data_IF_264395540830
#
_entry.id   IF_264395540830
#
_cell.length_a   1.000
_cell.length_b   1.000
_cell.length_c   1.000
_cell.angle_alpha   90.00
_cell.angle_beta   90.00
_cell.angle_gamma   90.00
#
_symmetry.space_group_name_H-M   'P 1'
#
loop_
_entity.id
_entity.type
_entity.pdbx_description
1 polymer ?
#
# COMPACT_ATOMS: atom_id res chain seq x y z
N UNK A 1 17.22 7.72 17.88
CA UNK A 1 17.23 7.54 16.42
C UNK A 1 18.30 6.66 15.73
N UNK A 2 17.36 5.87 14.49
CA UNK A 2 18.47 5.40 13.42
C UNK A 2 18.86 6.49 12.52
N UNK A 3 20.05 6.19 12.14
CA UNK A 3 20.11 7.24 10.38
C UNK A 3 19.31 6.57 9.46
N UNK A 4 18.64 5.58 9.48
CA UNK A 4 17.15 4.99 8.78
C UNK A 4 15.82 6.09 8.99
N UNK A 5 15.39 6.50 10.41
CA UNK A 5 14.78 7.07 10.99
C UNK A 5 14.80 8.79 10.74
N UNK A 6 15.85 9.51 10.67
CA UNK A 6 16.27 10.54 10.26
C UNK A 6 16.21 10.92 8.65
N UNK A 7 16.36 9.99 7.62
CA UNK A 7 16.17 10.18 6.07
C UNK A 7 14.69 10.32 6.26
N UNK A 8 14.05 9.47 6.39
CA UNK A 8 12.80 8.89 6.66
C UNK A 8 11.74 10.74 7.10
N UNK A 9 12.33 11.47 7.94
CA UNK A 9 11.63 12.47 8.96
C UNK A 9 12.29 13.17 7.56
N UNK A 10 13.19 13.83 7.02
CA UNK A 10 13.57 14.84 6.09
C UNK A 10 12.93 14.30 4.86
N UNK A 11 12.51 13.30 4.15
CA UNK A 11 11.63 13.29 3.36
C UNK A 11 10.47 13.26 3.72
N UNK A 12 9.55 12.93 5.02
CA UNK A 12 8.52 13.14 5.14
C UNK A 12 8.18 14.99 5.37
N UNK A 13 9.20 16.02 6.01
CA UNK A 13 8.77 16.81 6.14
C UNK A 13 9.16 17.55 4.72
N UNK A 14 9.75 17.29 4.00
CA UNK A 14 9.91 17.85 2.46
C UNK A 14 8.86 17.53 1.85
N UNK A 15 7.75 16.46 1.77
CA UNK A 15 6.49 15.96 1.26
C UNK A 15 5.19 17.04 1.79
N UNK A 16 5.23 17.61 2.98
CA UNK A 16 4.69 18.25 3.72
C UNK A 16 4.65 19.54 3.39
N UNK A 17 6.01 19.70 2.99
CA UNK A 17 6.14 21.39 2.55
C UNK A 17 5.68 21.27 0.83
N UNK A 18 5.71 20.21 0.23
CA UNK A 18 5.31 20.29 -0.79
C UNK A 18 4.00 20.57 -1.22
N UNK A 19 3.34 19.87 -0.33
CA UNK A 19 1.43 20.09 0.04
C UNK A 19 1.18 21.59 0.41
N UNK A 20 2.08 22.00 1.32
CA UNK A 20 1.37 23.31 1.89
C UNK A 20 1.87 24.25 0.38
N UNK A 21 2.98 24.30 -0.69
CA UNK A 21 3.58 24.99 -1.68
C UNK A 21 2.40 24.53 -2.79
N UNK A 22 1.82 24.00 -3.13
CA UNK A 22 0.80 23.37 -3.82
C UNK A 22 -0.40 24.12 -3.27
N UNK A 23 -1.26 24.30 -1.85
CA UNK A 23 -2.15 24.71 -1.25
C UNK A 23 -1.85 26.14 -2.01
N UNK A 24 -1.00 26.97 -1.38
CA UNK A 24 -0.78 28.53 -1.59
C UNK A 24 -0.57 28.53 -3.03
N UNK A 25 0.58 27.79 -4.00
CA UNK A 25 -0.05 28.37 -5.18
C UNK A 25 -1.60 27.67 -6.14
N UNK A 26 -1.95 27.20 -5.86
CA UNK A 26 -3.74 27.39 -6.01
C UNK A 26 -4.41 28.50 -5.80
N UNK A 27 -4.15 28.80 -4.13
CA UNK A 27 -4.61 29.86 -4.00
C UNK A 27 -4.31 31.23 -4.45
N UNK A 28 -3.09 31.18 -4.73
CA UNK A 28 -2.62 32.20 -5.95
C UNK A 28 -3.11 32.75 -7.09
N UNK A 29 -3.63 31.29 -7.57
CA UNK A 29 -3.83 31.30 -9.22
C UNK A 29 -5.17 31.47 -9.05
N UNK A 30 -5.81 31.94 -7.54
CA UNK A 30 -7.87 31.31 -7.93
C UNK A 30 -8.34 30.39 -8.02
N UNK A 31 -7.21 29.24 -7.66
CA UNK A 31 -8.03 27.88 -8.18
C UNK A 31 -8.35 27.57 -6.21
N UNK A 32 -9.32 27.85 -5.86
CA UNK A 32 -9.82 27.42 -4.62
C UNK A 32 -9.92 26.06 -4.20
N UNK A 33 -10.73 25.13 -5.09
CA UNK A 33 -11.19 24.10 -5.10
C UNK A 33 -10.05 22.94 -5.29
N UNK A 34 -8.92 23.84 -6.07
CA UNK A 34 -7.54 22.60 -6.23
C UNK A 34 -7.10 23.03 -5.48
N UNK A 35 -6.90 23.65 -4.20
CA UNK A 35 -6.39 23.83 -3.44
C UNK A 35 -7.05 23.11 -1.93
N UNK A 36 -8.31 23.11 -2.30
CA UNK A 36 -9.02 22.36 -1.04
C UNK A 36 -8.43 21.08 -1.24
N UNK A 37 -8.75 20.55 -2.64
CA UNK A 37 -8.13 18.93 -2.66
C UNK A 37 -6.78 18.77 -2.48
N UNK A 38 -6.07 19.58 -2.95
CA UNK A 38 -4.40 19.36 -2.31
C UNK A 38 -4.33 19.33 -0.68
N UNK A 39 -4.93 19.86 -0.03
CA UNK A 39 -5.20 20.12 1.45
C UNK A 39 -5.83 18.73 2.00
N UNK A 40 -6.93 18.48 1.52
CA UNK A 40 -7.61 17.34 1.82
C UNK A 40 -6.32 15.98 1.52
N UNK A 41 -6.02 16.33 0.35
CA UNK A 41 -5.20 15.07 0.04
C UNK A 41 -4.03 14.62 1.30
N UNK A 42 -3.19 15.81 1.54
CA UNK A 42 -2.47 15.95 2.70
C UNK A 42 -3.06 15.83 3.85
N UNK A 43 -3.95 16.15 4.49
CA UNK A 43 -4.90 15.64 5.60
C UNK A 43 -5.00 14.42 5.73
N UNK A 44 -5.76 13.55 4.43
CA UNK A 44 -5.98 12.25 4.41
C UNK A 44 -4.40 11.06 4.48
N UNK A 45 -3.50 11.69 4.00
CA UNK A 45 -2.48 11.14 4.12
C UNK A 45 -2.12 10.98 5.67
N UNK A 46 -2.10 12.53 6.50
CA UNK A 46 -1.45 12.42 7.63
C UNK A 46 -2.34 11.32 8.96
N UNK A 47 -3.84 11.50 8.40
CA UNK A 47 -4.66 11.00 9.00
C UNK A 47 -4.50 9.38 9.19
N UNK A 48 -4.20 8.99 7.82
CA UNK A 48 -3.57 7.56 7.97
C UNK A 48 -2.25 6.87 8.44
N UNK A 49 -1.22 7.92 8.10
CA UNK A 49 -0.09 7.41 9.49
C UNK A 49 -0.66 7.85 10.82
N UNK A 50 -1.56 8.63 11.60
CA UNK A 50 -1.81 8.89 12.64
C UNK A 50 -2.38 7.08 13.38
N UNK A 51 -3.67 6.99 12.53
CA UNK A 51 -4.49 5.63 12.25
C UNK A 51 -3.21 4.21 12.77
N UNK A 52 -1.96 4.55 11.64
CA UNK A 52 -1.39 3.22 11.67
C UNK A 52 -0.25 3.10 12.62
N UNK A 53 0.09 4.45 13.16
CA UNK A 53 0.99 4.42 14.75
C UNK A 53 -0.07 4.32 15.92
N UNK A 54 -1.23 4.40 15.94
CA UNK A 54 -2.15 3.56 16.87
C UNK A 54 -2.10 2.39 16.85
N UNK A 55 -2.12 1.69 15.70
CA UNK A 55 -2.47 0.26 15.47
C UNK A 55 -0.89 -0.60 15.56
N UNK A 56 -0.10 -0.15 15.50
CA UNK A 56 1.53 -0.79 15.49
C UNK A 56 2.35 -0.72 17.07
N UNK A 57 2.56 -1.91 17.06
CA UNK A 57 3.72 -1.82 18.24
C UNK A 57 5.38 -0.60 18.03
N UNK A 58 5.05 -0.52 19.28
CA UNK A 58 6.74 0.57 19.45
C UNK A 58 8.03 -0.05 19.60
N UNK A 59 7.81 -1.28 18.71
CA UNK A 59 8.82 -2.55 18.42
C UNK A 59 9.93 -1.60 17.11
N UNK A 60 10.87 -2.34 16.74
CA UNK A 60 11.91 -2.08 15.16
C UNK A 60 10.86 -2.15 14.06
N UNK A 61 10.24 -3.58 14.04
CA UNK A 61 9.41 -3.53 13.32
C UNK A 61 8.21 -2.81 12.98
N UNK A 62 7.65 -2.28 13.46
CA UNK A 62 6.43 -1.45 13.76
C UNK A 62 7.15 -0.07 13.85
N UNK A 63 8.07 0.75 13.84
CA UNK A 63 8.75 1.63 13.91
C UNK A 63 9.11 1.80 12.33
N UNK A 64 9.93 0.79 11.68
CA UNK A 64 9.94 0.51 10.24
C UNK A 64 9.17 0.93 9.50
N UNK A 65 7.69 -0.17 9.31
CA UNK A 65 6.28 -0.13 8.31
C UNK A 65 6.09 1.41 8.65
N UNK A 66 5.86 2.32 10.16
CA UNK A 66 5.72 3.55 10.06
C UNK A 66 6.28 4.37 9.46
N UNK A 67 7.62 4.49 9.23
CA UNK A 67 8.53 5.72 8.76
C UNK A 67 8.85 5.38 7.18
N UNK A 68 8.48 4.09 6.74
CA UNK A 68 8.22 3.64 5.10
C UNK A 68 7.15 4.39 5.04
N UNK A 69 5.79 4.25 5.61
CA UNK A 69 4.60 4.79 5.01
C UNK A 69 4.51 5.87 5.27
N UNK A 70 5.20 6.68 6.10
CA UNK A 70 5.81 8.23 5.96
C UNK A 70 6.17 8.97 4.99
N UNK A 71 7.17 8.10 4.61
CA UNK A 71 8.02 8.81 2.98
C UNK A 71 6.81 7.92 2.01
N UNK A 72 5.77 7.74 1.79
CA UNK A 72 4.75 7.31 0.70
C UNK A 72 3.56 7.97 0.98
N UNK A 73 3.90 9.26 0.33
CA UNK A 73 2.80 10.44 0.54
C UNK A 73 1.38 10.10 -0.46
N UNK A 74 1.32 9.67 -1.76
CA UNK A 74 0.45 8.95 -2.45
C UNK A 74 -0.49 7.61 -1.78
N UNK A 75 0.12 6.89 -0.57
CA UNK A 75 -0.62 5.74 0.04
C UNK A 75 -1.12 6.55 1.34
N UNK A 76 -2.19 5.53 1.28
CA UNK A 76 -2.99 5.93 2.81
C UNK A 76 -2.77 4.55 3.60
N UNK A 77 -2.17 4.18 4.05
CA UNK A 77 -2.13 3.05 4.63
C UNK A 77 -2.86 2.73 5.71
N UNK A 78 -3.65 1.31 5.95
CA UNK A 78 -4.00 0.80 7.60
C UNK A 78 -3.82 -0.54 7.54
N UNK A 79 -3.90 -1.00 8.81
CA UNK A 79 -3.72 -2.10 9.22
C UNK A 79 -4.95 -2.91 9.02
N UNK A 80 -5.60 -3.83 8.50
CA UNK A 80 -6.84 -5.03 9.28
C UNK A 80 -6.76 -6.16 9.82
N UNK A 81 -5.34 -7.15 10.07
CA UNK A 81 -4.54 -7.87 10.88
C UNK A 81 -3.09 -8.43 11.04
N UNK A 82 -2.89 -7.26 11.66
CA UNK A 82 -0.97 -6.82 11.76
C UNK A 82 -0.41 -8.04 12.78
N UNK A 83 -0.12 -8.88 12.73
CA UNK A 83 1.30 -9.32 13.73
C UNK A 83 2.33 -8.62 13.87
N UNK A 84 3.28 -8.75 14.94
CA UNK A 84 4.28 -7.99 15.10
C UNK A 84 5.10 -8.88 15.21
N UNK A 85 4.90 -9.97 15.22
CA UNK A 85 6.28 -11.34 15.62
C UNK A 85 7.09 -11.72 14.31
N UNK A 86 6.55 -10.80 13.03
CA UNK A 86 6.86 -11.04 11.22
C UNK A 86 7.97 -9.80 11.22
N UNK A 87 9.04 -10.37 9.85
CA UNK A 87 9.39 -9.78 9.32
C UNK A 87 8.63 -8.54 8.14
N UNK A 88 9.06 -7.00 8.64
CA UNK A 88 7.79 -6.18 7.89
C UNK A 88 8.63 -5.70 6.93
N UNK A 89 10.05 -6.17 5.88
CA UNK A 89 10.73 -6.28 4.92
C UNK A 89 10.23 -6.31 3.63
N UNK A 90 9.17 -7.17 3.62
CA UNK A 90 8.88 -7.49 2.37
C UNK A 90 7.83 -6.55 2.25
N UNK A 91 7.08 -6.36 3.28
CA UNK A 91 5.83 -5.26 3.30
C UNK A 91 5.95 -3.42 3.24
N UNK A 92 7.58 -3.18 3.60
CA UNK A 92 7.59 -2.04 2.92
C UNK A 92 8.40 -1.93 1.98
N UNK A 93 8.60 -2.95 1.36
CA UNK A 93 9.61 -2.79 -0.20
C UNK A 93 7.82 -2.73 -0.93
N UNK A 94 6.79 -3.55 -0.42
CA UNK A 94 5.99 -3.18 -1.17
C UNK A 94 5.49 -2.32 -1.43
N UNK A 95 4.95 -1.41 -0.59
CA UNK A 95 4.48 -0.11 0.00
C UNK A 95 5.68 0.91 -0.93
N UNK A 96 6.73 0.66 -0.70
CA UNK A 96 7.72 1.42 -1.58
C UNK A 96 7.68 1.72 -2.82
N UNK A 97 7.69 -0.02 -3.41
CA UNK A 97 7.15 0.05 -4.76
C UNK A 97 5.78 0.84 -4.94
N UNK A 98 4.51 0.34 -4.42
CA UNK A 98 3.58 1.01 -4.92
C UNK A 98 3.12 2.54 -4.84
N UNK A 99 3.96 3.16 -3.75
CA UNK A 99 4.47 4.75 -3.81
C UNK A 99 5.16 5.15 -5.71
N UNK A 100 6.42 3.97 -5.76
CA UNK A 100 6.85 4.67 -7.11
C UNK A 100 5.31 4.61 -8.28
N UNK A 101 4.83 3.40 -8.31
CA UNK A 101 3.97 3.22 -8.99
C UNK A 101 3.00 4.10 -9.57
N UNK A 102 2.77 4.57 -8.01
CA UNK A 102 1.72 5.74 -8.04
C UNK A 102 2.01 7.34 -8.40
N UNK A 103 3.11 7.25 -8.29
CA UNK A 103 4.45 8.43 -8.70
C UNK A 103 4.17 8.45 -10.16
N UNK A 104 4.39 7.46 -10.77
CA UNK A 104 4.57 7.32 -12.53
C UNK A 104 3.51 7.46 -12.74
N UNK A 105 2.23 7.33 -12.80
CA UNK A 105 1.07 7.15 -13.34
C UNK A 105 0.35 8.52 -12.60
N UNK A 106 0.71 9.34 -12.15
CA UNK A 106 0.27 10.54 -11.67
C UNK A 106 -1.35 10.23 -10.43
N UNK A 107 -1.12 8.98 -9.81
CA UNK A 107 -2.01 8.99 -9.23
C UNK A 107 -2.55 9.90 -7.75
N UNK A 108 -3.52 10.11 -7.58
CA UNK A 108 -3.51 11.42 -6.40
C UNK A 108 -3.10 10.56 -5.18
N UNK A 109 -3.74 9.08 -5.39
CA UNK A 109 -3.38 8.36 -3.76
C UNK A 109 -4.15 6.81 -4.21
N UNK A 110 -3.40 6.40 -3.50
CA UNK A 110 -4.19 4.68 -3.47
C UNK A 110 -4.11 4.32 -1.79
N UNK A 111 -5.46 3.20 -1.34
CA UNK A 111 -5.53 3.07 -0.10
C UNK A 111 -4.67 1.87 -0.14
N UNK A 112 -4.23 1.46 0.55
CA UNK A 112 -3.62 0.43 0.85
C UNK A 112 -3.88 -0.56 2.44
N UNK A 113 -4.77 -1.37 2.24
CA UNK A 113 -4.93 -2.22 3.30
C UNK A 113 -4.00 -3.53 3.57
N UNK A 114 -3.27 -3.44 4.58
CA UNK A 114 -2.43 -4.16 5.19
C UNK A 114 -2.68 -5.51 6.01
N UNK A 115 -2.82 -6.66 5.19
CA UNK A 115 -3.26 -7.81 5.67
C UNK A 115 -2.24 -8.81 6.08
N UNK A 116 -1.56 -10.02 7.39
CA UNK A 116 -1.56 -11.05 7.10
C UNK A 116 -1.94 -11.98 6.88
N UNK A 117 -1.08 -12.87 5.93
CA UNK A 117 -1.90 -14.24 5.81
C UNK A 117 -1.63 -15.29 6.53
N UNK A 118 -2.27 -15.74 7.44
CA UNK A 118 -2.21 -17.33 8.27
C UNK A 118 -1.45 -18.01 7.38
N UNK A 119 -0.05 -18.68 7.88
CA UNK A 119 0.43 -19.57 7.34
C UNK A 119 -0.39 -21.06 6.92
N UNK A 120 -1.72 -21.37 7.42
CA UNK A 120 -2.38 -22.31 7.75
C UNK A 120 -3.01 -22.09 6.08
N UNK A 121 -2.63 -23.00 4.95
CA UNK A 121 -2.59 -23.66 3.88
C UNK A 121 -1.94 -24.66 3.82
N UNK A 122 -1.77 -25.63 4.93
CA UNK A 122 -2.01 -26.68 4.68
C UNK A 122 -2.77 -27.32 3.93
N UNK A 123 -2.64 -27.58 2.78
CA UNK A 123 -3.22 -28.68 1.94
C UNK A 123 -3.33 -29.64 2.33
N UNK A 124 -4.08 -30.46 3.14
CA UNK A 124 -3.84 -31.94 3.36
C UNK A 124 -3.43 -32.70 2.38
N UNK A 125 -2.65 -33.22 2.10
CA UNK A 125 -1.86 -34.20 1.65
C UNK A 125 -3.19 -35.56 1.26
N UNK A 126 -3.69 -35.75 0.61
CA UNK A 126 -5.20 -36.25 0.01
C UNK A 126 -4.13 -37.38 -0.25
N UNK A 127 -4.06 -38.39 1.00
CA UNK A 127 -2.90 -39.62 1.41
C UNK A 127 -3.33 -40.95 -0.12
N UNK A 128 -2.45 -40.30 -1.34
CA UNK A 128 -2.57 -41.30 -2.40
C UNK A 128 -0.90 -42.17 -2.26
N UNK A 129 -0.90 -43.57 -1.22
CA UNK A 129 0.27 -43.94 -0.81
C UNK A 129 0.46 -44.91 -2.43
N UNK A 130 1.46 -44.48 -3.59
CA UNK A 130 1.97 -45.47 -4.69
C UNK A 130 3.25 -44.35 -5.35
N UNK A 131 3.50 -43.19 -4.88
CA UNK A 131 5.24 -43.03 -5.28
C UNK A 131 6.01 -42.54 -4.57
N UNK A 132 7.09 -42.73 -4.76
CA UNK A 132 8.46 -42.67 -3.43
C UNK A 132 8.93 -41.28 -3.85
N UNK A 133 9.03 -40.52 -3.09
CA UNK A 133 9.15 -38.76 -2.64
C UNK A 133 10.44 -38.70 -3.17
N UNK A 134 11.01 -37.39 -4.04
CA UNK A 134 11.73 -36.77 -4.87
C UNK A 134 11.73 -35.89 -3.49
N UNK A 135 13.07 -35.84 -3.13
CA UNK A 135 13.49 -34.98 -1.91
C UNK A 135 13.68 -33.39 -2.04
N UNK A 136 13.18 -32.73 -3.30
CA UNK A 136 13.13 -31.50 -3.84
C UNK A 136 12.43 -30.89 -4.29
N UNK A 137 11.16 -30.96 -3.88
CA UNK A 137 10.19 -30.43 -3.42
C UNK A 137 10.18 -29.33 -2.26
N UNK A 138 11.27 -28.21 -2.11
CA UNK A 138 11.10 -26.81 -1.32
C UNK A 138 10.41 -26.19 -1.90
N UNK A 139 8.81 -26.46 -1.47
CA UNK A 139 7.71 -25.51 -1.95
C UNK A 139 7.84 -24.49 -1.44
N UNK A 140 7.99 -23.56 -2.29
CA UNK A 140 8.55 -21.98 -1.34
C UNK A 140 7.15 -21.76 -0.50
N UNK A 141 7.44 -21.73 0.61
CA UNK A 141 6.58 -21.16 1.76
C UNK A 141 6.23 -19.71 1.44
N UNK A 142 4.90 -19.49 1.16
CA UNK A 142 3.73 -18.83 1.14
C UNK A 142 4.24 -17.05 1.60
N UNK A 143 3.84 -16.34 0.86
CA UNK A 143 3.70 -14.91 1.24
C UNK A 143 2.94 -14.65 2.13
N UNK A 144 3.51 -14.00 3.80
CA UNK A 144 3.15 -13.83 4.07
C UNK A 144 2.11 -12.65 4.51
N UNK A 145 2.04 -11.20 3.49
CA UNK A 145 1.78 -10.29 3.44
C UNK A 145 0.16 -10.05 2.46
N UNK A 146 -0.33 -9.78 2.71
CA UNK A 146 -1.43 -9.23 1.51
C UNK A 146 -1.55 -7.92 1.79
N UNK A 147 -1.39 -7.12 0.39
CA UNK A 147 -2.03 -5.98 0.40
C UNK A 147 -2.88 -5.60 -0.43
N UNK A 148 -4.37 -4.88 0.29
CA UNK A 148 -4.94 -5.08 -0.82
C UNK A 148 -5.42 -3.96 -1.05
N UNK A 149 -4.88 -3.19 -2.27
CA UNK A 149 -5.15 -1.51 -2.82
C UNK A 149 -6.54 -1.41 -3.58
N UNK A 150 -6.93 -0.10 -2.96
CA UNK A 150 -7.47 0.65 -4.45
C UNK A 150 -7.76 2.17 -4.45
N UNK A 151 -8.62 2.74 -5.46
CA UNK A 151 -8.13 3.95 -5.47
C UNK A 151 -8.94 4.82 -6.70
N UNK A 152 -8.81 6.11 -7.00
CA UNK A 152 -9.36 6.60 -7.69
C UNK A 152 -8.92 6.13 -9.40
N UNK A 153 -7.83 6.18 -9.18
CA UNK A 153 -7.08 6.50 -10.49
C UNK A 153 -6.60 4.84 -11.21
N UNK A 154 -6.68 3.58 -9.96
CA UNK A 154 -6.03 2.61 -10.22
C UNK A 154 -6.51 1.60 -11.19
N UNK A 155 -7.40 1.66 -11.74
CA UNK A 155 -8.01 0.98 -13.28
C UNK A 155 -7.53 1.24 -14.68
N UNK A 156 -6.64 2.36 -14.53
CA UNK A 156 -6.03 2.74 -15.85
C UNK A 156 -5.02 2.36 -15.85
N UNK A 157 -3.71 1.95 -15.20
CA UNK A 157 -2.52 1.10 -15.00
C UNK A 157 -2.47 -0.10 -13.95
N UNK A 158 -3.06 -0.31 -12.85
CA UNK A 158 -3.29 -1.81 -12.47
C UNK A 158 -3.09 -3.04 -13.16
N UNK A 159 -2.37 -3.95 -13.05
CA UNK A 159 -2.71 -4.91 -13.50
C UNK A 159 -2.37 -6.56 -12.54
N UNK A 160 -2.40 -7.63 -12.45
CA UNK A 160 -1.97 -8.75 -11.66
C UNK A 160 -0.66 -8.87 -12.12
N UNK A 161 -0.64 -8.69 -13.40
CA UNK A 161 1.02 -9.26 -14.22
C UNK A 161 1.80 -8.41 -13.27
N UNK A 162 1.20 -7.00 -13.12
CA UNK A 162 2.63 -6.06 -12.97
C UNK A 162 3.38 -6.44 -11.42
N UNK A 163 1.29 -6.88 -10.63
CA UNK A 163 2.35 -7.33 -9.36
C UNK A 163 2.89 -8.24 -8.92
N UNK A 164 2.52 -9.44 -9.84
CA UNK A 164 3.71 -10.91 -9.90
C UNK A 164 5.14 -11.13 -9.80
N UNK A 165 5.80 -9.52 -10.64
CA UNK A 165 7.00 -10.28 -10.82
C UNK A 165 7.88 -9.26 -9.55
N UNK A 166 7.02 -8.57 -8.84
CA UNK A 166 8.42 -7.67 -8.05
C UNK A 166 8.38 -7.54 -6.65
N UNK A 167 7.43 -8.53 -5.92
CA UNK A 167 7.69 -8.74 -4.39
C UNK A 167 7.89 -10.05 -3.98
N UNK A 168 8.82 -10.82 -3.40
CA UNK A 168 8.58 -11.75 -2.74
C UNK A 168 8.13 -11.61 -1.46
N UNK A 169 7.55 -12.47 -1.05
CA UNK A 169 6.55 -12.47 0.26
C UNK A 169 5.63 -11.47 0.58
N UNK A 170 5.25 -10.73 -0.89
CA UNK A 170 4.04 -9.80 -0.91
C UNK A 170 3.15 -10.35 -1.70
N UNK A 171 1.56 -10.54 -1.36
CA UNK A 171 0.59 -10.36 -2.97
C UNK A 171 -0.10 -9.59 -2.64
N UNK A 172 0.04 -8.50 -3.70
CA UNK A 172 -0.62 -7.71 -3.93
C UNK A 172 -1.74 -7.90 -4.78
N UNK A 173 -3.39 -7.35 -4.50
CA UNK A 173 -4.96 -7.29 -4.80
C UNK A 173 -5.21 -6.03 -5.09
N UNK A 174 -5.93 -5.91 -5.69
CA UNK A 174 -6.65 -4.66 -6.15
C UNK A 174 -8.47 -4.83 -5.97
N UNK A 175 -8.71 -3.98 -5.36
CA UNK A 175 -10.32 -4.05 -5.80
C UNK A 175 -10.40 -2.72 -6.42
N UNK A 176 -10.65 -3.46 -7.67
CA UNK A 176 -11.10 -2.60 -8.64
C UNK A 176 -12.71 -2.55 -9.03
N UNK A 177 -13.26 -1.35 -8.12
CA UNK A 177 -14.60 -1.17 -8.25
C UNK A 177 -15.51 -0.62 -9.74
N UNK A 178 -15.62 -1.45 -10.61
CA UNK A 178 -16.29 -1.45 -11.69
C UNK A 178 -17.54 -0.56 -11.50
N UNK A 179 -16.97 0.93 -12.30
CA UNK A 179 -18.48 2.02 -12.35
C UNK A 179 -18.99 1.13 -13.39
N UNK A 180 -20.15 0.20 -13.09
CA UNK A 180 -21.42 0.17 -13.92
C UNK A 180 -21.74 1.35 -14.47
N UNK A 181 -21.46 2.09 -15.40
CA UNK A 181 -21.81 3.41 -16.40
C UNK A 181 -23.30 2.63 -16.70
N UNK A 182 -24.34 2.94 -15.77
CA UNK A 182 -25.87 2.67 -16.31
C UNK A 182 -25.68 3.49 -17.42
N UNK A 183 -25.41 3.18 -18.82
CA UNK A 183 -26.35 3.74 -19.90
C UNK A 183 -27.96 3.77 -20.05
N UNK A 184 -28.27 4.54 -19.51
CA UNK A 184 -29.84 5.18 -19.47
C UNK A 184 -30.07 5.18 -20.77
N UNK A 185 -30.46 4.23 -21.59
CA UNK A 185 -31.07 4.23 -22.86
C UNK A 185 -32.17 5.44 -21.93
N UNK A 186 -32.58 6.45 -22.35
CA UNK A 186 -34.24 7.36 -22.12
C UNK A 186 -34.38 6.94 -23.79
N UNK A 187 -34.89 5.95 -24.07
CA UNK A 187 -36.05 6.31 -24.85
C UNK A 187 -36.92 7.04 -24.84
N UNK A 188 -37.31 8.22 -26.15
CA UNK A 188 -38.40 9.21 -25.79
C UNK A 188 -39.43 8.36 -25.97
#
# INVERSE_FOLDING_TARGET
>A
MTESSWTAFQLHRHDLQNYMQLVKAYLQLGKPEKALDAANQCAGWLTSLSRLQSQLSEDAGGARLLWTAATCSHLRVSLLNFSPVLDVSPLCEGIAWLEQQAAVHNSKYINAKLTHLPSNRTEEPLSNPAHPLSDDAETADHAKWQILIDGPDLDEWWSPSLAANVLQGVVVTAEIKTKMIHQGHTNG
#
